data_IF_187483023905
#
_entry.id   IF_187483023905
#
_cell.length_a   1.000
_cell.length_b   1.000
_cell.length_c   1.000
_cell.angle_alpha   90.00
_cell.angle_beta   90.00
_cell.angle_gamma   90.00
#
_symmetry.space_group_name_H-M   'P 1'
#
loop_
_entity.id
_entity.type
_entity.pdbx_description
1 polymer ?
#
# COMPACT_ATOMS: atom_id res chain seq x y z
N UNK A 1 -1.54 -38.94 4.70
CA UNK A 1 -1.16 -37.50 3.99
C UNK A 1 -2.44 -36.90 4.45
N UNK A 2 -1.91 -35.93 5.26
CA UNK A 2 -2.50 -34.70 5.81
C UNK A 2 -3.20 -33.79 4.98
N UNK A 3 -3.89 -33.60 3.79
CA UNK A 3 -4.45 -32.91 2.76
C UNK A 3 -4.76 -31.72 3.22
N UNK A 4 -4.39 -30.14 3.78
CA UNK A 4 -5.00 -29.37 3.99
C UNK A 4 -6.02 -29.51 3.16
N UNK A 5 -7.89 -29.44 3.67
CA UNK A 5 -8.46 -29.47 3.31
C UNK A 5 -9.15 -28.02 3.52
N UNK A 6 -9.17 -27.32 4.64
CA UNK A 6 -9.91 -26.11 4.95
C UNK A 6 -8.92 -25.24 5.37
N UNK A 7 -8.95 -24.02 4.89
CA UNK A 7 -8.16 -22.52 5.67
C UNK A 7 -7.50 -22.10 6.78
N UNK A 8 -8.45 -22.64 7.91
CA UNK A 8 -8.85 -22.20 8.96
C UNK A 8 -7.31 -23.42 9.96
N UNK A 9 -6.96 -24.77 9.30
CA UNK A 9 -6.22 -25.67 9.28
C UNK A 9 -4.66 -24.85 9.48
N UNK A 10 -4.16 -23.86 8.06
CA UNK A 10 -3.23 -23.01 8.36
C UNK A 10 -2.76 -22.27 9.46
N UNK A 11 -4.50 -21.67 9.75
CA UNK A 11 -4.22 -20.77 11.01
C UNK A 11 -3.35 -21.39 12.40
N UNK A 12 -4.28 -22.46 12.75
CA UNK A 12 -4.12 -23.11 13.78
C UNK A 12 -2.21 -23.89 14.12
N UNK A 13 -1.62 -24.36 12.64
CA UNK A 13 -0.51 -24.84 12.63
C UNK A 13 0.25 -23.68 12.49
N UNK A 14 -0.03 -22.25 12.25
CA UNK A 14 0.76 -21.09 12.32
C UNK A 14 0.98 -20.50 13.64
N UNK A 15 -0.19 -20.69 14.05
CA UNK A 15 -0.28 -20.55 15.77
C UNK A 15 0.39 -21.07 16.80
N UNK A 16 0.37 -22.46 16.39
CA UNK A 16 1.52 -23.43 17.22
C UNK A 16 2.43 -23.44 17.74
N UNK A 17 3.08 -22.50 16.41
CA UNK A 17 4.51 -22.10 16.14
C UNK A 17 4.54 -20.49 16.63
N UNK A 18 3.92 -19.56 16.68
CA UNK A 18 3.96 -18.05 16.94
C UNK A 18 3.33 -17.92 16.43
N UNK A 19 2.80 -15.99 16.93
CA UNK A 19 1.66 -15.22 17.06
C UNK A 19 0.98 -15.20 15.54
N UNK A 20 0.27 -15.26 15.36
CA UNK A 20 -1.19 -15.30 14.10
C UNK A 20 -1.22 -13.36 14.11
N UNK A 21 -1.34 -12.36 12.88
CA UNK A 21 -1.78 -11.84 12.59
C UNK A 21 -2.54 -11.91 11.58
N UNK A 22 -3.94 -11.72 11.56
CA UNK A 22 -4.63 -11.87 10.32
C UNK A 22 -4.94 -10.28 9.93
N UNK A 23 -4.77 -9.69 8.51
CA UNK A 23 -4.27 -8.51 7.86
C UNK A 23 -6.02 -8.24 7.23
N UNK A 24 -6.22 -7.39 8.13
CA UNK A 24 -7.90 -6.48 7.85
C UNK A 24 -8.59 -7.50 8.61
N UNK A 25 -8.53 -8.36 10.05
CA UNK A 25 -9.22 -8.69 10.96
C UNK A 25 -8.67 -7.85 12.41
N UNK A 26 -7.52 -8.78 12.61
CA UNK A 26 -6.45 -7.90 13.90
C UNK A 26 -6.09 -6.72 13.41
N UNK A 27 -5.19 -6.62 11.97
CA UNK A 27 -4.46 -5.35 11.69
C UNK A 27 -5.24 -5.07 10.75
N UNK A 28 -5.63 -3.90 11.29
CA UNK A 28 -6.47 -3.15 9.96
C UNK A 28 -5.46 -2.64 9.01
N UNK A 29 -6.14 -2.21 7.67
CA UNK A 29 -5.41 -2.36 6.24
C UNK A 29 -6.23 -1.10 5.95
N UNK A 30 -5.27 0.00 5.74
CA UNK A 30 -5.32 1.57 5.46
C UNK A 30 -5.64 1.68 3.90
N UNK A 31 -6.45 2.44 3.42
CA UNK A 31 -6.06 3.27 2.14
C UNK A 31 -5.04 3.94 1.81
N UNK A 32 -3.64 3.49 1.78
CA UNK A 32 -2.53 4.85 2.18
C UNK A 32 -2.55 5.42 0.55
N UNK A 33 -2.78 4.61 -0.74
CA UNK A 33 -2.73 4.71 -2.32
C UNK A 33 -3.28 6.18 -2.43
N UNK A 34 -4.93 6.19 -2.05
CA UNK A 34 -5.61 7.40 -2.19
C UNK A 34 -5.48 8.08 -1.34
N UNK A 35 -5.10 8.19 -0.39
CA UNK A 35 -5.12 9.31 0.97
C UNK A 35 -3.63 9.70 0.34
N UNK A 36 -2.33 9.06 0.01
CA UNK A 36 -1.35 10.03 -0.40
C UNK A 36 -1.05 10.48 -1.83
N UNK A 37 -2.37 10.32 -2.51
CA UNK A 37 -2.41 10.86 -3.89
C UNK A 37 -3.55 12.47 -3.42
N UNK A 38 -3.62 12.33 -2.42
CA UNK A 38 -4.73 13.95 -2.08
C UNK A 38 -3.26 14.70 -1.60
N UNK A 39 -2.55 14.07 -0.90
CA UNK A 39 -1.04 15.10 -0.56
C UNK A 39 0.27 15.06 -1.26
N UNK A 40 0.52 14.15 -2.20
CA UNK A 40 1.49 14.16 -3.49
C UNK A 40 1.19 14.75 -4.52
N UNK A 41 2.23 15.59 -4.74
CA UNK A 41 2.25 15.84 -6.47
C UNK A 41 2.43 14.33 -7.67
N UNK A 42 1.71 14.19 -8.48
CA UNK A 42 1.94 13.51 -9.54
C UNK A 42 3.87 13.48 -9.99
N UNK A 43 4.09 12.37 -10.08
CA UNK A 43 5.91 12.10 -10.61
C UNK A 43 6.05 13.17 -11.61
N UNK A 44 4.83 13.14 -13.00
CA UNK A 44 5.08 13.98 -14.18
C UNK A 44 5.21 15.80 -13.72
N UNK A 45 4.77 15.99 -12.55
CA UNK A 45 4.97 17.42 -11.83
C UNK A 45 6.10 17.81 -10.82
N UNK A 46 7.02 16.57 -10.68
CA UNK A 46 8.15 16.81 -10.04
C UNK A 46 8.83 17.68 -10.43
N UNK A 47 9.82 18.62 -9.93
CA UNK A 47 11.14 19.59 -9.97
C UNK A 47 12.27 18.84 -11.25
N UNK A 48 12.18 17.25 -11.28
CA UNK A 48 13.06 16.49 -11.53
C UNK A 48 12.22 15.08 -11.85
N UNK A 49 12.51 14.41 -13.15
CA UNK A 49 11.99 13.57 -13.72
C UNK A 49 12.33 12.26 -12.86
N UNK A 50 11.44 11.46 -12.16
CA UNK A 50 11.10 10.16 -11.17
C UNK A 50 12.13 9.22 -12.35
N UNK A 51 11.69 8.90 -13.38
CA UNK A 51 12.42 7.75 -14.23
C UNK A 51 13.33 7.53 -14.66
N UNK A 52 14.16 8.66 -15.46
CA UNK A 52 16.01 8.84 -15.37
C UNK A 52 16.68 9.17 -13.93
N UNK A 53 15.91 9.25 -13.06
CA UNK A 53 16.94 9.37 -11.94
C UNK A 53 17.39 8.31 -11.50
N UNK A 54 19.11 8.46 -11.50
CA UNK A 54 19.93 7.21 -10.72
C UNK A 54 19.78 7.17 -8.77
N UNK A 55 19.71 8.36 -8.62
CA UNK A 55 19.78 8.71 -7.14
C UNK A 55 18.95 9.62 -6.93
N UNK A 56 17.89 8.99 -5.75
CA UNK A 56 17.46 10.29 -5.03
C UNK A 56 17.79 10.50 -3.64
N UNK A 57 17.38 11.47 -3.51
CA UNK A 57 17.91 11.97 -2.01
C UNK A 57 16.73 12.26 -1.59
N UNK A 58 16.66 11.72 -0.05
CA UNK A 58 15.73 12.98 1.05
C UNK A 58 16.57 13.36 1.94
N UNK A 59 15.91 14.77 2.42
CA UNK A 59 16.13 15.03 3.69
C UNK A 59 15.58 16.19 3.96
N UNK A 60 14.93 16.48 5.96
CA UNK A 60 14.62 16.93 6.01
C UNK A 60 14.90 18.58 5.95
N UNK A 61 13.75 19.52 5.76
CA UNK A 61 13.97 20.61 5.51
C UNK A 61 14.46 21.84 6.96
N UNK A 62 15.27 22.54 6.54
CA UNK A 62 16.04 23.13 8.13
C UNK A 62 15.32 23.25 9.23
N UNK A 63 13.90 23.22 8.93
CA UNK A 63 12.96 23.51 10.17
C UNK A 63 12.48 22.11 10.82
N UNK A 64 12.80 21.18 10.07
CA UNK A 64 12.58 19.96 10.26
C UNK A 64 10.77 19.19 10.11
N UNK A 65 10.12 20.27 9.72
CA UNK A 65 8.94 20.29 9.30
C UNK A 65 7.83 19.15 8.34
N UNK A 66 9.57 19.25 7.68
CA UNK A 66 8.77 18.41 5.87
C UNK A 66 9.90 18.05 5.51
N UNK A 67 9.44 16.82 4.22
CA UNK A 67 10.90 15.86 3.72
C UNK A 67 10.80 17.16 2.35
N UNK A 68 11.90 17.29 2.15
CA UNK A 68 12.46 17.98 0.43
C UNK A 68 13.17 16.55 -0.37
N UNK A 69 13.04 16.39 -1.63
CA UNK A 69 13.54 15.52 -2.19
C UNK A 69 14.45 16.28 -3.30
N UNK A 70 15.41 15.26 -3.69
CA UNK A 70 16.06 15.95 -4.70
C UNK A 70 16.47 14.54 -5.76
N UNK A 71 16.28 14.66 -7.40
CA UNK A 71 16.40 13.51 -7.87
C UNK A 71 17.58 14.19 -9.02
N UNK A 72 18.60 13.26 -9.14
CA UNK A 72 19.80 12.71 -10.02
C UNK A 72 20.40 11.92 -11.41
N UNK A 73 19.96 12.25 -12.28
CA UNK A 73 20.41 11.14 -13.35
C UNK A 73 21.75 10.51 -13.38
N UNK A 74 22.85 11.38 -12.93
CA UNK A 74 24.24 10.11 -12.40
C UNK A 74 24.17 10.56 -11.18
N UNK A 75 25.30 9.42 -10.47
CA UNK A 75 25.36 9.06 -8.97
C UNK A 75 26.43 10.58 -8.71
N UNK A 76 26.82 11.04 -9.08
CA UNK A 76 28.23 12.02 -8.78
C UNK A 76 27.96 13.56 -9.48
N UNK A 77 26.61 13.98 -9.29
CA UNK A 77 26.60 15.07 -9.94
C UNK A 77 25.23 16.05 -8.93
N UNK A 78 25.64 17.20 -8.13
CA UNK A 78 25.35 17.90 -7.25
C UNK A 78 24.47 19.05 -8.08
N UNK A 79 23.95 19.21 -9.43
CA UNK A 79 23.55 20.09 -10.11
C UNK A 79 22.02 20.27 -9.89
N UNK A 80 20.73 19.77 -8.98
CA UNK A 80 19.78 19.48 -8.32
C UNK A 80 19.73 20.35 -7.43
N UNK A 81 18.14 21.11 -7.26
CA UNK A 81 17.94 21.60 -6.15
C UNK A 81 16.87 20.54 -5.51
N UNK A 82 16.50 21.30 -3.97
CA UNK A 82 15.74 19.75 -3.02
C UNK A 82 14.92 20.83 -3.01
N UNK A 83 13.65 20.11 -3.11
CA UNK A 83 12.30 20.67 -3.33
C UNK A 83 11.16 19.88 -2.66
N UNK A 84 9.80 20.39 -2.31
CA UNK A 84 9.16 19.38 -1.81
C UNK A 84 7.95 18.74 -2.84
N UNK A 85 7.98 17.41 -2.65
CA UNK A 85 7.02 17.00 -3.81
C UNK A 85 5.33 17.02 -2.86
N UNK A 86 5.01 17.44 -1.77
CA UNK A 86 3.76 17.62 -1.40
C UNK A 86 2.85 18.57 -2.16
N UNK A 87 1.81 18.60 -2.27
CA UNK A 87 1.16 20.08 -2.71
C UNK A 87 1.12 20.84 -1.50
N UNK A 88 1.21 22.49 -2.32
CA UNK A 88 0.91 23.15 -1.09
C UNK A 88 0.15 23.32 -0.27
N UNK A 89 0.89 23.95 1.31
CA UNK A 89 0.14 23.54 2.50
C UNK A 89 -0.40 21.77 3.42
N UNK A 90 0.32 20.78 2.21
CA UNK A 90 -0.02 19.71 2.56
C UNK A 90 1.42 18.98 3.53
N UNK A 91 1.61 18.00 4.33
CA UNK A 91 2.88 17.53 4.23
C UNK A 91 2.29 15.88 5.48
N UNK A 92 3.25 15.32 4.83
CA UNK A 92 2.95 13.26 5.45
C UNK A 92 2.48 13.91 6.66
N UNK A 93 2.80 14.06 7.83
CA UNK A 93 2.37 13.89 8.97
C UNK A 93 1.33 14.17 9.09
N UNK A 94 0.01 15.04 8.12
CA UNK A 94 -1.27 14.98 8.66
C UNK A 94 -2.15 14.13 7.81
N UNK A 95 -1.44 13.04 7.04
CA UNK A 95 -2.36 12.21 6.52
C UNK A 95 -3.05 11.66 7.17
N UNK A 96 -4.06 11.68 7.14
CA UNK A 96 -5.49 11.07 7.91
C UNK A 96 -5.74 9.67 6.79
N UNK A 97 -5.59 8.30 7.39
CA UNK A 97 -5.39 7.17 6.94
C UNK A 97 -6.91 6.74 7.15
N UNK A 98 -7.79 6.36 5.70
CA UNK A 98 -8.96 5.56 5.89
C UNK A 98 -9.04 4.07 5.68
N UNK A 99 -9.20 3.34 6.57
CA UNK A 99 -10.00 1.94 6.96
C UNK A 99 -10.25 1.34 5.72
N UNK A 100 -9.75 0.34 5.20
CA UNK A 100 -10.43 -0.23 4.12
C UNK A 100 -11.48 -0.91 4.49
N UNK A 101 -12.71 -1.33 4.01
CA UNK A 101 -13.36 -2.36 4.79
C UNK A 101 -13.11 -3.91 3.71
N UNK A 102 -13.23 -4.90 4.84
CA UNK A 102 -12.84 -6.10 4.53
C UNK A 102 -14.32 -6.72 3.47
N UNK A 103 -14.00 -7.43 2.55
CA UNK A 103 -14.63 -7.71 1.77
C UNK A 103 -15.03 -6.64 0.33
N UNK A 104 -15.39 -7.32 -0.59
CA UNK A 104 -15.60 -6.69 -2.12
C UNK A 104 -17.50 -7.14 -1.97
N UNK A 105 -18.13 -5.89 -2.31
CA UNK A 105 -19.53 -6.09 -2.94
C UNK A 105 -19.63 -7.08 -4.22
N UNK A 106 -19.80 -8.37 -3.77
CA UNK A 106 -20.38 -9.41 -4.79
C UNK A 106 -21.57 -8.94 -5.73
N UNK A 107 -21.42 -8.81 -7.04
CA UNK A 107 -22.51 -8.74 -7.52
C UNK A 107 -23.27 -9.94 -7.49
N UNK A 108 -24.48 -9.88 -7.76
CA UNK A 108 -25.47 -11.08 -7.35
C UNK A 108 -24.67 -12.45 -8.22
N UNK A 109 -25.15 -12.11 -9.58
CA UNK A 109 -24.55 -13.23 -10.10
C UNK A 109 -23.45 -13.68 -10.10
N UNK A 110 -22.32 -13.31 -9.69
CA UNK A 110 -21.14 -13.84 -9.32
C UNK A 110 -21.21 -15.02 -8.05
N UNK A 111 -22.03 -14.65 -6.91
CA UNK A 111 -22.50 -15.42 -6.04
C UNK A 111 -22.99 -16.52 -6.04
N UNK A 112 -24.38 -16.54 -7.30
CA UNK A 112 -24.73 -17.88 -7.70
C UNK A 112 -23.91 -18.59 -8.77
N UNK A 113 -22.70 -18.11 -9.48
CA UNK A 113 -21.92 -19.39 -10.13
C UNK A 113 -21.07 -19.82 -9.43
N UNK A 114 -20.29 -19.05 -8.17
CA UNK A 114 -19.63 -19.68 -7.55
C UNK A 114 -20.27 -20.63 -6.43
N UNK A 115 -21.39 -20.26 -6.27
CA UNK A 115 -22.48 -21.48 -5.74
C UNK A 115 -22.45 -22.64 -6.33
N UNK A 116 -22.71 -22.64 -7.83
CA UNK A 116 -23.13 -23.83 -8.54
C UNK A 116 -21.88 -24.12 -8.78
N UNK A 117 -20.80 -23.69 -8.65
CA UNK A 117 -19.26 -24.42 -9.19
C UNK A 117 -18.74 -25.27 -7.67
N UNK A 118 -19.11 -24.46 -6.27
CA UNK A 118 -18.66 -25.42 -5.17
C UNK A 118 -19.59 -26.66 -5.23
N UNK A 119 -20.86 -26.36 -5.62
CA UNK A 119 -22.10 -27.49 -5.43
C UNK A 119 -21.72 -28.67 -6.42
N UNK A 120 -21.16 -28.73 -7.50
CA UNK A 120 -20.69 -29.14 -8.62
C UNK A 120 -19.30 -30.03 -8.40
N UNK A 121 -18.09 -29.71 -7.44
CA UNK A 121 -17.34 -29.99 -7.28
C UNK A 121 -17.08 -30.26 -5.91
N UNK A 122 -18.00 -30.69 -4.81
CA UNK A 122 -17.99 -30.82 -3.51
C UNK A 122 -19.22 -31.80 -3.51
N UNK A 123 -20.36 -31.44 -4.34
CA UNK A 123 -21.69 -31.67 -4.09
C UNK A 123 -22.79 -30.83 -2.74
N UNK A 124 -23.70 -30.82 -2.58
CA UNK A 124 -24.64 -29.96 -1.39
C UNK A 124 -23.99 -30.42 -0.30
#
# INVERSE_FOLDING_TARGET
KDTILQPEQYEQILAEHGTVHQVGVTVPVYDFKSESEKIQKKPGSWHFKFNPSKRIILKKNKDNTAVVVKGEVAYRTDTCTFRQVTKPNCIHQNIMLIEVKKGVSLKPLKVRDVAKLLSKHFGD
#
